data_IF_820128474853
#
_entry.id   IF_820128474853
#
_cell.length_a   1.000
_cell.length_b   1.000
_cell.length_c   1.000
_cell.angle_alpha   90.00
_cell.angle_beta   90.00
_cell.angle_gamma   90.00
#
_symmetry.space_group_name_H-M   'P 1'
#
loop_
_entity.id
_entity.type
_entity.pdbx_description
1 polymer ?
#
# COMPACT_ATOMS: atom_id res chain seq x y z
N UNK A 1 -23.88 -6.79 18.37
CA UNK A 1 -22.74 -6.19 17.93
C UNK A 1 -21.42 -7.01 17.85
N UNK A 2 -21.31 -7.13 16.34
CA UNK A 2 -20.21 -8.19 16.20
C UNK A 2 -18.60 -7.72 17.25
N UNK A 3 -18.48 -8.02 18.35
CA UNK A 3 -17.09 -7.49 18.39
C UNK A 3 -16.03 -8.49 17.53
N UNK A 4 -14.52 -8.18 16.96
CA UNK A 4 -13.84 -8.98 16.48
C UNK A 4 -13.01 -10.07 17.62
N UNK A 5 -13.43 -11.30 17.13
CA UNK A 5 -12.68 -12.35 17.94
C UNK A 5 -11.12 -12.18 17.94
N UNK A 6 -10.95 -11.98 17.24
CA UNK A 6 -9.24 -12.29 16.94
C UNK A 6 -8.94 -11.35 15.60
N UNK A 7 -7.73 -11.14 15.55
CA UNK A 7 -6.79 -10.62 14.68
C UNK A 7 -5.90 -10.90 13.84
N UNK A 8 -5.69 -11.02 12.93
CA UNK A 8 -4.07 -11.27 12.52
C UNK A 8 -3.42 -10.53 11.27
N UNK A 9 -2.31 -10.09 11.71
CA UNK A 9 -1.37 -9.16 11.13
C UNK A 9 -0.29 -9.19 10.59
N UNK A 10 0.43 -8.71 9.55
CA UNK A 10 1.77 -8.51 8.92
C UNK A 10 2.52 -7.57 9.24
N UNK A 11 3.34 -7.84 9.65
CA UNK A 11 4.92 -7.26 10.20
C UNK A 11 5.88 -6.33 8.50
N UNK A 12 5.13 -6.93 8.03
CA UNK A 12 6.23 -6.60 6.70
C UNK A 12 5.77 -5.15 5.92
N UNK A 13 4.36 -4.75 6.33
CA UNK A 13 4.11 -3.46 5.53
C UNK A 13 4.58 -2.13 6.74
N UNK A 14 3.59 -1.83 7.32
CA UNK A 14 3.69 -0.33 8.44
C UNK A 14 5.37 -0.95 9.48
N UNK A 15 5.37 -2.14 9.96
CA UNK A 15 6.18 -2.19 10.70
C UNK A 15 7.42 -2.70 10.14
N UNK A 16 7.94 -2.38 8.88
CA UNK A 16 8.76 -2.85 8.30
C UNK A 16 9.72 -3.89 8.57
N UNK A 17 9.06 -4.88 9.04
CA UNK A 17 9.69 -6.25 9.31
C UNK A 17 9.40 -7.34 8.93
N UNK A 18 9.76 -8.67 8.89
CA UNK A 18 9.30 -9.85 8.54
C UNK A 18 8.53 -10.43 9.46
N UNK A 19 7.55 -11.36 8.89
CA UNK A 19 6.49 -11.99 9.98
C UNK A 19 4.94 -11.81 9.80
N UNK A 20 4.54 -12.90 10.86
CA UNK A 20 3.24 -12.21 10.91
C UNK A 20 2.64 -12.62 12.09
N UNK A 21 1.41 -12.11 13.03
CA UNK A 21 1.23 -12.73 14.46
C UNK A 21 -0.78 -12.19 14.31
N UNK A 22 -0.88 -13.11 15.53
CA UNK A 22 -2.08 -13.48 15.91
C UNK A 22 -2.23 -12.63 17.02
N UNK A 23 -3.55 -11.56 16.96
CA UNK A 23 -3.96 -11.01 18.55
C UNK A 23 -5.57 -11.51 18.65
N UNK A 24 -5.76 -12.44 20.20
CA UNK A 24 -6.78 -12.83 20.26
C UNK A 24 -6.60 -13.01 21.74
N UNK A 25 -7.93 -13.92 22.57
CA UNK A 25 -7.90 -14.34 23.71
C UNK A 25 -6.38 -14.84 24.22
N UNK A 26 -5.73 -15.17 25.55
CA UNK A 26 -5.34 -15.48 25.94
C UNK A 26 -5.53 -17.65 25.56
N UNK A 27 -7.04 -17.93 26.19
CA UNK A 27 -7.39 -19.28 25.65
C UNK A 27 -6.91 -19.36 24.35
N UNK A 28 -7.11 -18.60 23.29
CA UNK A 28 -7.23 -18.96 21.72
C UNK A 28 -5.33 -18.76 21.47
N UNK A 29 -4.81 -18.29 21.77
CA UNK A 29 -3.42 -18.20 21.90
C UNK A 29 -2.75 -19.61 22.23
N UNK A 30 -3.25 -19.79 23.54
CA UNK A 30 -2.60 -21.21 24.34
C UNK A 30 -3.07 -22.64 23.29
N UNK A 31 -4.33 -22.48 22.51
CA UNK A 31 -4.88 -23.26 21.79
C UNK A 31 -3.92 -23.29 20.46
N UNK A 32 -3.78 -22.16 19.84
CA UNK A 32 -3.36 -21.72 18.69
C UNK A 32 -1.50 -22.70 18.97
N UNK A 33 -0.92 -22.25 19.78
CA UNK A 33 0.36 -22.74 20.30
C UNK A 33 1.02 -24.02 19.74
N UNK A 34 -0.16 -24.95 20.63
CA UNK A 34 -0.26 -26.54 20.49
C UNK A 34 -1.28 -27.37 19.53
N UNK A 35 -1.84 -26.36 18.23
CA UNK A 35 -2.37 -27.02 17.58
C UNK A 35 -1.92 -26.17 15.87
N UNK A 36 -1.33 -25.08 15.65
CA UNK A 36 -1.20 -24.90 15.00
C UNK A 36 0.23 -25.48 14.15
N UNK A 37 0.10 -26.22 13.60
CA UNK A 37 1.15 -26.82 13.12
C UNK A 37 2.39 -25.56 11.76
N UNK A 38 1.59 -24.31 11.48
CA UNK A 38 2.94 -23.41 11.19
C UNK A 38 3.63 -22.35 12.24
N UNK A 39 3.13 -22.59 13.36
CA UNK A 39 3.77 -22.36 14.57
C UNK A 39 5.11 -23.46 15.20
N UNK A 40 4.31 -24.54 15.16
CA UNK A 40 5.51 -25.56 16.00
C UNK A 40 6.05 -26.23 15.30
N UNK A 41 5.99 -26.18 14.04
CA UNK A 41 7.53 -26.62 12.92
C UNK A 41 8.18 -25.30 12.26
N UNK A 42 8.03 -24.19 12.55
CA UNK A 42 8.75 -22.79 12.43
C UNK A 42 10.21 -22.82 13.14
N UNK A 43 10.83 -22.01 12.92
CA UNK A 43 11.99 -21.58 13.29
C UNK A 43 11.57 -20.66 14.23
N UNK A 44 12.12 -20.04 15.39
CA UNK A 44 12.21 -19.00 16.79
C UNK A 44 11.96 -17.52 15.80
N UNK A 45 11.47 -16.85 16.44
CA UNK A 45 11.14 -15.72 15.56
C UNK A 45 12.32 -14.84 16.36
N UNK A 46 13.12 -13.99 15.25
CA UNK A 46 14.43 -13.12 15.71
C UNK A 46 14.38 -12.30 16.96
N UNK A 47 15.08 -12.26 17.56
CA UNK A 47 14.95 -11.21 18.82
C UNK A 47 14.76 -9.73 18.69
N UNK A 48 15.71 -9.52 17.89
CA UNK A 48 16.69 -8.31 17.09
C UNK A 48 15.23 -7.82 16.22
N UNK A 49 14.48 -8.41 15.70
CA UNK A 49 13.23 -8.12 14.79
C UNK A 49 12.09 -7.90 15.48
N UNK A 50 12.02 -8.25 17.14
CA UNK A 50 10.86 -8.71 17.91
C UNK A 50 10.80 -7.02 18.39
N UNK A 51 11.81 -6.70 18.83
CA UNK A 51 12.53 -5.58 19.15
C UNK A 51 12.02 -4.33 18.47
N UNK A 52 12.82 -4.54 17.07
CA UNK A 52 11.98 -3.68 16.04
C UNK A 52 10.92 -3.07 15.90
N UNK A 53 9.86 -4.46 15.86
CA UNK A 53 8.60 -4.07 15.98
C UNK A 53 7.87 -3.44 17.17
N UNK A 54 8.22 -3.71 18.47
CA UNK A 54 8.26 -3.18 19.72
C UNK A 54 8.44 -1.44 19.58
N UNK A 55 9.54 -1.17 19.08
CA UNK A 55 9.87 0.16 18.74
C UNK A 55 9.06 0.86 17.70
N UNK A 56 8.67 0.28 16.47
CA UNK A 56 7.70 0.73 15.68
C UNK A 56 6.49 1.35 16.20
N UNK A 57 5.97 0.07 17.09
CA UNK A 57 4.57 0.11 18.00
C UNK A 57 4.73 1.66 18.69
N UNK A 58 5.52 1.38 19.36
CA UNK A 58 5.80 2.84 20.56
C UNK A 58 5.63 4.27 19.57
N UNK A 59 6.19 4.14 18.48
CA UNK A 59 6.73 5.47 17.92
C UNK A 59 5.21 5.63 16.60
N UNK A 60 4.76 4.71 16.33
CA UNK A 60 3.21 4.94 15.76
C UNK A 60 1.94 5.09 16.94
N UNK A 61 2.09 5.02 18.25
CA UNK A 61 0.87 5.25 19.39
C UNK A 61 1.99 7.01 19.88
N UNK A 62 3.10 7.46 19.68
CA UNK A 62 3.27 8.93 19.96
C UNK A 62 3.61 9.53 18.69
N UNK A 63 4.27 8.87 17.54
CA UNK A 63 4.03 9.82 16.46
C UNK A 63 2.46 10.57 15.45
N UNK A 64 1.88 11.01 16.21
CA UNK A 64 0.53 11.31 15.48
C UNK A 64 0.55 11.56 14.38
N UNK A 65 1.24 12.53 14.20
CA UNK A 65 2.06 13.45 12.73
C UNK A 65 1.84 13.05 12.03
N UNK A 66 2.50 11.54 11.83
CA UNK A 66 2.76 10.54 10.57
C UNK A 66 1.17 10.46 9.66
N UNK A 67 0.49 9.83 10.74
CA UNK A 67 -1.01 9.42 9.99
C UNK A 67 -1.55 10.70 9.59
N UNK A 68 -1.35 11.76 10.22
CA UNK A 68 -2.01 13.22 9.72
C UNK A 68 -1.42 13.37 8.26
N UNK A 69 -0.32 13.32 8.45
CA UNK A 69 0.75 13.23 7.29
C UNK A 69 0.48 12.45 5.75
N UNK A 70 -0.23 11.50 6.34
CA UNK A 70 -0.04 10.17 4.49
C UNK A 70 -1.44 10.64 4.78
N UNK A 71 -2.39 11.00 5.14
CA UNK A 71 -3.86 11.43 4.77
C UNK A 71 -4.05 12.65 3.97
N UNK A 72 -3.01 13.67 4.35
CA UNK A 72 -2.94 14.66 3.80
C UNK A 72 -1.80 14.61 2.25
N UNK A 73 -1.38 13.85 2.43
CA UNK A 73 -0.69 13.62 1.07
C UNK A 73 -1.65 12.87 0.46
N UNK A 74 -2.28 11.43 1.18
CA UNK A 74 -3.55 10.81 0.29
C UNK A 74 -4.65 11.70 -0.64
N UNK A 75 -5.03 12.70 0.25
CA UNK A 75 -5.97 13.57 -0.47
C UNK A 75 -5.58 14.20 -1.39
N UNK A 76 -4.39 14.68 -1.38
CA UNK A 76 -3.33 15.48 -2.10
C UNK A 76 -3.49 14.89 -3.73
N UNK A 77 -2.95 13.80 -2.99
CA UNK A 77 -3.02 13.09 -4.67
C UNK A 77 -4.16 12.94 -5.53
N UNK A 78 -5.16 12.09 -4.57
CA UNK A 78 -6.23 11.55 -4.80
C UNK A 78 -7.14 12.63 -5.58
N UNK A 79 -7.39 14.13 -4.79
CA UNK A 79 -8.04 15.15 -5.36
C UNK A 79 -7.78 15.80 -6.82
N UNK A 80 -5.73 15.71 -6.97
CA UNK A 80 -5.69 16.25 -8.35
C UNK A 80 -5.66 14.91 -9.29
N UNK A 81 -5.58 14.05 -8.96
CA UNK A 81 -5.66 12.91 -10.20
C UNK A 81 -7.24 12.74 -10.61
N UNK A 82 -8.27 12.94 -9.70
CA UNK A 82 -9.76 13.54 -9.97
C UNK A 82 -9.71 14.39 -11.00
N UNK A 83 -9.65 15.77 -10.67
CA UNK A 83 -9.30 16.77 -11.23
C UNK A 83 -8.78 16.74 -12.51
N UNK A 84 -7.91 15.98 -12.91
CA UNK A 84 -6.97 15.84 -14.17
C UNK A 84 -7.98 14.89 -14.99
N UNK A 85 -8.97 14.44 -14.29
CA UNK A 85 -9.84 13.05 -15.43
C UNK A 85 -9.38 11.94 -14.85
N UNK A 86 -8.31 11.56 -14.04
CA UNK A 86 -8.06 10.13 -14.23
C UNK A 86 -8.80 9.39 -13.30
N UNK A 87 -9.38 7.62 -13.61
CA UNK A 87 -9.91 7.20 -12.69
C UNK A 87 -9.62 6.53 -11.65
N UNK A 88 -9.73 6.86 -10.71
CA UNK A 88 -9.08 6.30 -9.20
C UNK A 88 -9.81 5.09 -8.69
N UNK A 89 -10.69 4.89 -8.93
CA UNK A 89 -12.18 3.50 -8.71
C UNK A 89 -12.39 3.91 -7.66
N UNK A 90 -12.65 5.45 -7.20
CA UNK A 90 -13.41 5.93 -5.13
C UNK A 90 -12.49 5.47 -4.94
N UNK A 91 -11.19 5.36 -4.51
CA UNK A 91 -10.56 4.96 -3.86
C UNK A 91 -10.44 6.00 -2.11
N UNK A 92 -11.17 5.57 -1.18
CA UNK A 92 -10.72 6.07 -0.08
C UNK A 92 -9.67 5.94 1.25
N UNK A 93 -8.59 5.03 0.82
CA UNK A 93 -7.77 4.37 1.41
C UNK A 93 -6.06 5.09 1.01
N UNK A 94 -5.16 5.20 1.99
CA UNK A 94 -3.84 5.54 1.48
C UNK A 94 -3.46 5.05 -0.12
N UNK A 95 -4.00 3.69 -0.44
CA UNK A 95 -3.76 2.84 -2.03
C UNK A 95 -4.24 3.53 -2.68
N UNK A 96 -4.20 4.47 -3.79
CA UNK A 96 -4.61 5.48 -5.01
C UNK A 96 -4.22 4.32 -5.94
N UNK A 97 -5.52 3.76 -6.51
CA UNK A 97 -5.20 3.19 -7.68
C UNK A 97 -5.17 4.05 -9.37
N UNK A 98 -5.23 3.96 -10.25
CA UNK A 98 -5.01 4.74 -11.42
C UNK A 98 -5.58 3.59 -12.38
N UNK A 99 -6.85 3.59 -13.18
CA UNK A 99 -7.13 2.60 -14.21
C UNK A 99 -6.22 2.93 -15.27
N UNK A 100 -5.60 2.20 -15.89
CA UNK A 100 -5.15 2.52 -17.51
C UNK A 100 -6.16 1.67 -17.99
N UNK A 101 -6.87 0.23 -18.12
CA UNK A 101 -7.64 -0.55 -18.80
C UNK A 101 -6.41 -2.03 -19.53
N UNK A 102 -5.82 -1.23 -21.02
CA UNK A 102 -5.46 -2.05 -21.33
C UNK A 102 -3.77 -2.35 -20.57
N UNK A 103 -3.77 -3.53 -20.94
CA UNK A 103 -2.26 -4.20 -20.56
C UNK A 103 -1.19 -3.90 -21.13
N UNK A 104 -0.65 -3.68 -22.25
CA UNK A 104 0.17 -3.67 -22.90
C UNK A 104 0.59 -1.55 -22.72
N UNK A 105 -0.56 -0.94 -22.60
CA UNK A 105 -0.65 0.45 -22.24
C UNK A 105 0.05 0.97 -20.98
N UNK A 106 -0.59 -0.34 -19.97
CA UNK A 106 -0.39 0.13 -18.56
C UNK A 106 1.70 -0.11 -18.26
N UNK A 107 1.95 -1.06 -19.17
CA UNK A 107 3.75 -1.62 -19.32
C UNK A 107 4.19 0.12 -19.66
N UNK A 108 3.90 -0.22 -21.11
CA UNK A 108 4.88 1.25 -21.57
C UNK A 108 4.70 2.33 -20.68
N UNK A 109 3.60 3.14 -20.13
CA UNK A 109 3.19 3.50 -19.26
C UNK A 109 4.48 3.74 -17.74
N UNK A 110 4.21 2.32 -17.64
CA UNK A 110 5.26 1.75 -16.76
C UNK A 110 6.80 2.13 -16.72
N UNK A 111 7.13 1.79 -18.27
CA UNK A 111 8.45 1.59 -18.45
C UNK A 111 8.70 3.55 -18.61
N UNK A 112 8.12 4.25 -19.45
CA UNK A 112 8.47 5.35 -19.15
C UNK A 112 8.65 6.36 -18.05
N UNK A 113 7.70 5.84 -17.30
CA UNK A 113 7.49 6.43 -15.48
C UNK A 113 8.80 5.92 -15.14
N UNK A 114 9.49 4.76 -14.93
CA UNK A 114 10.53 4.15 -14.67
C UNK A 114 11.52 5.24 -15.32
N UNK A 115 11.91 5.58 -16.87
CA UNK A 115 12.96 6.42 -17.44
C UNK A 115 12.78 7.80 -16.67
N UNK A 116 11.79 7.86 -16.72
CA UNK A 116 12.06 9.28 -15.61
C UNK A 116 12.07 9.82 -13.76
N UNK A 117 12.43 8.08 -13.50
CA UNK A 117 12.83 7.95 -12.17
C UNK A 117 11.55 7.42 -11.45
N UNK A 118 10.59 7.27 -11.69
CA UNK A 118 9.12 7.13 -11.09
C UNK A 118 9.06 5.64 -11.20
N UNK A 119 9.24 5.04 -10.14
CA UNK A 119 8.58 3.67 -9.83
C UNK A 119 7.33 3.43 -9.34
N UNK A 120 6.74 2.58 -10.96
CA UNK A 120 5.48 2.21 -10.67
C UNK A 120 4.91 0.76 -11.54
N UNK A 121 4.92 -0.41 -10.97
CA UNK A 121 4.99 -1.31 -11.39
C UNK A 121 3.23 -1.64 -11.96
N UNK A 122 3.19 -2.11 -13.56
CA UNK A 122 1.31 -2.12 -13.38
C UNK A 122 0.94 -3.45 -12.88
N UNK A 123 0.06 -3.51 -12.29
CA UNK A 123 -0.67 -4.44 -11.91
C UNK A 123 -2.00 -5.04 -12.89
N UNK A 124 -1.80 -6.22 -13.55
CA UNK A 124 -2.59 -6.40 -14.52
C UNK A 124 -2.90 -7.84 -14.25
N UNK A 125 -3.53 -8.99 -15.47
CA UNK A 125 -3.85 -10.06 -14.83
C UNK A 125 -2.60 -11.20 -14.68
N UNK A 126 -2.63 -11.88 -14.15
CA UNK A 126 -4.04 -12.52 -13.49
C UNK A 126 -4.36 -11.70 -12.16
N UNK A 127 -3.67 -11.03 -11.68
CA UNK A 127 -3.89 -9.81 -10.15
C UNK A 127 -5.02 -9.42 -10.57
N UNK A 128 -5.62 -8.59 -11.63
CA UNK A 128 -6.97 -8.05 -11.85
C UNK A 128 -7.58 -8.47 -12.92
N UNK A 129 -8.95 -8.68 -13.34
CA UNK A 129 -9.47 -8.97 -14.25
C UNK A 129 -8.93 -7.98 -15.58
N UNK A 130 -9.07 -9.05 -16.84
CA UNK A 130 -8.35 -8.32 -18.00
C UNK A 130 -9.66 -7.19 -18.52
N UNK A 131 -8.76 -6.16 -19.30
CA UNK A 131 -9.28 -4.92 -18.94
C UNK A 131 -9.43 -3.84 -18.26
N UNK A 132 -8.79 -4.10 -17.03
CA UNK A 132 -8.48 -3.29 -15.53
C UNK A 132 -7.14 -3.30 -15.15
N UNK A 133 -6.46 -3.42 -16.27
CA UNK A 133 -5.08 -2.90 -15.39
C UNK A 133 -4.94 -1.43 -15.09
N UNK A 134 -3.88 -1.71 -14.22
CA UNK A 134 -4.10 -0.36 -13.23
C UNK A 134 -2.96 -0.13 -12.37
N UNK A 135 -2.13 1.34 -12.48
CA UNK A 135 -0.99 1.59 -11.57
C UNK A 135 -1.58 1.82 -9.73
N UNK A 136 -0.79 0.92 -8.87
CA UNK A 136 -1.47 0.99 -7.44
C UNK A 136 -0.32 2.12 -6.67
N UNK A 137 -0.78 3.32 -6.69
CA UNK A 137 0.06 4.31 -5.78
C UNK A 137 -0.39 4.02 -4.35
N UNK A 138 1.03 3.82 -3.61
CA UNK A 138 0.62 3.38 -2.16
C UNK A 138 1.30 4.75 -1.20
N UNK A 139 1.21 5.40 -0.70
CA UNK A 139 1.41 6.97 -0.11
C UNK A 139 1.79 6.26 1.32
N UNK A 140 2.70 7.24 1.43
CA UNK A 140 3.68 7.41 2.77
C UNK A 140 3.73 8.87 3.13
N UNK A 141 3.97 8.93 4.91
CA UNK A 141 4.16 10.46 5.10
C UNK A 141 5.26 10.75 4.91
N UNK A 142 6.14 10.42 4.22
CA UNK A 142 7.45 10.91 3.61
C UNK A 142 7.33 11.56 2.54
N UNK A 143 6.65 11.23 1.33
CA UNK A 143 6.51 11.91 0.81
C UNK A 143 6.50 13.45 0.63
N UNK A 144 7.45 14.37 -0.03
CA UNK A 144 7.08 15.60 0.25
C UNK A 144 5.93 16.12 -0.89
N UNK A 145 5.40 17.17 -0.61
CA UNK A 145 4.86 17.83 -2.01
C UNK A 145 5.39 17.47 -3.10
N UNK A 146 6.29 18.24 -3.34
CA UNK A 146 7.59 18.32 -5.10
C UNK A 146 7.90 16.79 -5.70
N UNK A 147 7.32 15.77 -4.68
CA UNK A 147 7.47 14.50 -5.49
C UNK A 147 6.06 14.26 -5.48
N UNK A 148 5.09 14.48 -5.34
CA UNK A 148 3.82 14.44 -5.20
C UNK A 148 3.42 14.88 -6.79
N UNK A 149 3.97 16.41 -6.88
CA UNK A 149 3.51 17.38 -8.17
C UNK A 149 4.44 16.84 -9.39
N UNK A 150 5.69 16.52 -9.29
CA UNK A 150 6.44 15.51 -10.21
C UNK A 150 5.87 14.31 -10.34
N UNK A 151 5.23 13.52 -9.80
CA UNK A 151 4.55 12.38 -10.25
C UNK A 151 2.83 12.57 -11.06
N UNK A 152 2.47 13.83 -10.32
CA UNK A 152 1.09 14.48 -10.59
C UNK A 152 1.38 15.13 -12.47
N UNK A 153 2.30 15.52 -12.66
CA UNK A 153 2.72 16.40 -13.91
C UNK A 153 3.11 15.03 -14.83
N UNK A 154 3.98 14.17 -14.59
CA UNK A 154 4.32 12.85 -15.80
C UNK A 154 3.42 12.34 -15.93
N UNK A 155 2.05 11.96 -14.56
CA UNK A 155 0.54 11.28 -15.27
C UNK A 155 0.15 11.87 -15.94
N UNK A 156 0.19 13.09 -16.26
CA UNK A 156 -0.96 13.97 -16.84
C UNK A 156 -0.35 13.60 -18.17
N UNK A 157 0.97 13.96 -18.34
CA UNK A 157 1.42 14.00 -19.79
C UNK A 157 1.13 12.71 -20.53
N UNK A 158 1.40 11.56 -19.91
CA UNK A 158 1.28 9.96 -20.39
C UNK A 158 -0.15 10.05 -20.52
N UNK A 159 -0.76 10.58 -19.67
CA UNK A 159 -2.49 10.11 -19.69
C UNK A 159 -3.06 11.19 -20.86
N UNK A 160 -2.73 12.35 -21.37
CA UNK A 160 -2.99 12.67 -22.41
C UNK A 160 -2.22 12.01 -23.76
N UNK A 161 -1.23 12.01 -23.75
CA UNK A 161 -0.12 10.78 -24.50
C UNK A 161 -0.88 9.51 -25.04
N UNK A 162 -1.85 8.88 -23.78
CA UNK A 162 -2.10 7.70 -23.92
C UNK A 162 -4.01 7.01 -24.27
N UNK A 163 -4.15 8.92 -24.14
CA UNK A 163 -6.21 9.01 -24.02
C UNK A 163 -6.71 8.76 -22.91
N UNK A 164 -5.86 8.28 -21.48
CA UNK A 164 -6.07 8.16 -20.60
C UNK A 164 -7.57 9.33 -19.69
N UNK A 165 -7.04 10.47 -19.96
CA UNK A 165 -7.59 12.08 -19.64
C UNK A 165 -8.30 12.82 -20.98
N UNK A 166 -9.25 13.43 -21.12
CA UNK A 166 -9.45 14.44 -22.26
C UNK A 166 -8.87 15.52 -21.89
#
# INVERSE_FOLDING_TARGET
MWRCRYSSHYLFKSFRCCGGGVIASSELIEYLRVTAKTYIFSGAFLPSLALGIMKGIEIIERDKWRRKKLWENTRYLKNNLDQRGFNTLGSQTPIVPVLIGDEKTAIDISRELLQRGIFAPPIRWPAVPHGEARMRFTLTSEYSKKQLDTLLDNLTDLGEKYKLIQ
#
